data_IF_284439595756
#
_entry.id   IF_284439595756
#
_cell.length_a   1.000
_cell.length_b   1.000
_cell.length_c   1.000
_cell.angle_alpha   90.00
_cell.angle_beta   90.00
_cell.angle_gamma   90.00
#
_symmetry.space_group_name_H-M   'P 1'
#
loop_
_entity.id
_entity.type
_entity.pdbx_description
1 polymer ?
#
# COMPACT_ATOMS: atom_id res chain seq x y z
N UNK A 1 -40.74 -6.36 -4.71
CA UNK A 1 -39.86 -5.71 -5.58
C UNK A 1 -38.89 -6.60 -5.99
N UNK A 2 -39.30 -6.55 -7.25
CA UNK A 2 -38.04 -7.76 -8.04
C UNK A 2 -37.14 -6.95 -8.75
N UNK A 3 -36.22 -6.99 -8.33
CA UNK A 3 -34.98 -5.92 -9.11
C UNK A 3 -34.83 -7.48 -10.34
N UNK A 4 -34.94 -6.82 -11.50
CA UNK A 4 -34.45 -7.66 -12.73
C UNK A 4 -33.45 -7.54 -12.85
N UNK A 5 -32.64 -8.62 -12.42
CA UNK A 5 -31.27 -9.27 -13.19
C UNK A 5 -30.45 -8.85 -14.03
N UNK A 6 -30.41 -7.78 -14.73
CA UNK A 6 -29.31 -6.72 -15.10
C UNK A 6 -28.69 -8.16 -16.32
N UNK A 7 -28.42 -8.27 -17.54
CA UNK A 7 -27.85 -9.45 -17.80
C UNK A 7 -26.26 -9.55 -17.50
N UNK A 8 -25.92 -9.42 -16.72
CA UNK A 8 -24.43 -9.37 -16.70
C UNK A 8 -23.50 -10.15 -17.37
N UNK A 9 -22.50 -9.78 -18.64
CA UNK A 9 -21.20 -10.04 -19.43
C UNK A 9 -20.33 -10.54 -18.31
N UNK A 10 -19.90 -11.81 -19.47
CA UNK A 10 -18.36 -11.79 -19.15
C UNK A 10 -17.60 -11.05 -19.15
N UNK A 11 -15.95 -11.19 -18.88
CA UNK A 11 -15.30 -9.96 -19.66
C UNK A 11 -14.61 -11.17 -21.37
N UNK A 12 -15.74 -12.07 -21.44
CA UNK A 12 -15.67 -12.60 -23.03
C UNK A 12 -16.68 -12.14 -23.48
N UNK A 13 -17.43 -11.79 -23.33
CA UNK A 13 -19.28 -10.65 -23.70
C UNK A 13 -19.88 -11.68 -23.60
N UNK A 14 -19.91 -13.12 -23.07
CA UNK A 14 -21.36 -14.11 -22.81
C UNK A 14 -21.90 -13.67 -21.70
N UNK A 15 -23.29 -13.56 -21.78
CA UNK A 15 -23.72 -14.02 -20.52
C UNK A 15 -23.43 -14.98 -19.39
N UNK A 16 -23.03 -13.84 -18.21
CA UNK A 16 -22.68 -14.60 -16.61
C UNK A 16 -23.22 -15.26 -16.34
N UNK A 17 -22.75 -16.41 -16.38
CA UNK A 17 -23.27 -17.91 -15.70
C UNK A 17 -23.16 -17.45 -13.90
N UNK A 18 -24.38 -17.33 -13.08
CA UNK A 18 -24.18 -16.53 -12.17
C UNK A 18 -24.11 -17.67 -11.18
N UNK A 19 -23.97 -19.24 -11.53
CA UNK A 19 -23.87 -20.29 -10.95
C UNK A 19 -22.21 -20.54 -10.60
N UNK A 20 -21.43 -20.15 -11.80
CA UNK A 20 -20.14 -19.84 -11.41
C UNK A 20 -18.91 -18.47 -11.67
N UNK A 21 -19.82 -17.58 -11.67
CA UNK A 21 -19.30 -16.52 -11.71
C UNK A 21 -20.02 -15.41 -9.90
N UNK A 22 -19.31 -15.42 -9.21
CA UNK A 22 -19.46 -14.98 -8.34
C UNK A 22 -19.35 -15.29 -7.13
N UNK A 23 -20.01 -14.95 -5.84
CA UNK A 23 -19.58 -15.69 -4.67
C UNK A 23 -18.73 -15.28 -3.18
N UNK A 24 -19.16 -15.89 -2.33
CA UNK A 24 -18.67 -15.50 -0.93
C UNK A 24 -16.70 -15.71 -1.00
N UNK A 25 -16.67 -16.59 -1.84
CA UNK A 25 -14.98 -17.23 -2.03
C UNK A 25 -14.29 -15.98 -2.71
N UNK A 26 -14.65 -15.70 -3.92
CA UNK A 26 -13.81 -14.57 -4.61
C UNK A 26 -13.96 -13.22 -3.42
N UNK A 27 -15.33 -13.03 -3.40
CA UNK A 27 -15.36 -11.30 -2.37
C UNK A 27 -14.42 -11.65 -1.24
N UNK A 28 -14.65 -12.89 -0.41
CA UNK A 28 -13.51 -12.93 0.93
C UNK A 28 -11.80 -12.37 0.33
N UNK A 29 -11.34 -13.13 -0.92
CA UNK A 29 -10.21 -12.72 -1.48
C UNK A 29 -10.01 -11.26 -1.64
N UNK A 30 -10.73 -10.93 -1.97
CA UNK A 30 -10.78 -9.36 -2.76
C UNK A 30 -10.60 -8.82 -1.09
N UNK A 31 -11.58 -8.84 -0.25
CA UNK A 31 -12.21 -7.72 0.77
C UNK A 31 -10.04 -8.50 1.80
N UNK A 32 -10.08 -9.71 1.73
CA UNK A 32 -8.61 -10.01 2.21
C UNK A 32 -7.10 -8.90 1.79
N UNK A 33 -7.29 -8.92 0.93
CA UNK A 33 -6.03 -8.08 0.24
C UNK A 33 -6.36 -7.19 0.52
N UNK A 34 -8.02 -6.28 0.67
CA UNK A 34 -7.72 -4.67 1.40
C UNK A 34 -7.67 -4.16 2.37
N UNK A 35 -7.66 -5.17 3.09
CA UNK A 35 -7.29 -5.28 4.75
C UNK A 35 -6.01 -5.33 4.68
N UNK A 36 -5.36 -6.30 4.68
CA UNK A 36 -3.85 -6.12 4.45
C UNK A 36 -3.76 -4.69 3.74
N UNK A 37 -3.72 -4.20 2.62
CA UNK A 37 -3.20 -2.72 2.38
C UNK A 37 -3.84 -1.93 3.63
N UNK A 38 -4.71 -1.90 3.92
CA UNK A 38 -4.99 -0.89 5.09
C UNK A 38 -4.40 -1.05 6.30
N UNK A 39 -4.33 -2.69 6.26
CA UNK A 39 -3.54 -2.65 7.83
C UNK A 39 -1.66 -1.96 7.97
N UNK A 40 -1.30 -2.53 6.32
CA UNK A 40 0.00 -2.12 5.70
C UNK A 40 0.51 -0.50 6.03
N UNK A 41 -0.45 0.05 5.44
CA UNK A 41 -0.64 1.33 5.56
C UNK A 41 -0.49 1.84 6.74
N UNK A 42 -1.87 1.73 7.62
CA UNK A 42 -1.57 2.31 9.24
C UNK A 42 -0.25 1.48 9.58
N UNK A 43 0.21 0.28 9.70
CA UNK A 43 1.45 0.27 10.08
C UNK A 43 2.93 0.83 9.86
N UNK A 44 2.90 1.25 8.91
CA UNK A 44 3.98 2.19 8.55
C UNK A 44 3.94 3.38 8.97
N UNK A 45 2.64 4.13 8.43
CA UNK A 45 2.08 5.59 9.13
C UNK A 45 2.49 5.70 10.39
N UNK A 46 2.43 4.52 11.19
CA UNK A 46 2.25 4.70 12.86
C UNK A 46 4.04 4.89 12.98
N UNK A 47 4.72 3.64 12.75
CA UNK A 47 6.02 3.79 13.11
C UNK A 47 6.90 4.39 12.43
N UNK A 48 6.54 5.05 10.83
CA UNK A 48 7.81 5.64 9.89
C UNK A 48 8.23 6.99 10.68
N UNK A 49 7.24 7.11 11.42
CA UNK A 49 7.44 9.16 11.93
C UNK A 49 8.45 8.45 13.19
N UNK A 50 8.07 7.58 13.89
CA UNK A 50 9.30 6.93 15.39
C UNK A 50 10.90 6.65 14.66
N UNK A 51 10.55 5.42 13.49
CA UNK A 51 11.59 5.58 12.93
C UNK A 51 12.53 6.30 12.20
N UNK A 52 11.92 7.66 11.73
CA UNK A 52 12.87 8.88 10.87
C UNK A 52 13.18 9.55 12.38
N UNK A 53 12.79 9.86 13.48
CA UNK A 53 13.00 10.80 14.31
C UNK A 53 14.08 10.21 15.24
N UNK A 54 13.95 8.41 15.66
CA UNK A 54 14.50 7.68 16.52
C UNK A 54 15.65 7.09 15.62
N UNK A 55 15.84 6.73 14.72
CA UNK A 55 16.65 6.01 14.37
C UNK A 55 17.65 6.70 13.09
N UNK A 56 17.07 7.65 12.52
CA UNK A 56 17.83 8.15 11.62
C UNK A 56 18.07 9.78 12.15
N UNK A 57 17.66 10.47 12.82
CA UNK A 57 17.94 10.97 13.97
C UNK A 57 17.64 12.43 12.94
N UNK A 58 16.64 12.07 12.07
CA UNK A 58 15.36 13.66 11.23
C UNK A 58 15.47 14.24 12.48
N UNK A 59 15.12 15.76 12.00
CA UNK A 59 14.51 16.46 12.93
C UNK A 59 13.13 16.24 12.34
N UNK A 60 11.91 16.19 13.61
CA UNK A 60 10.70 15.79 13.35
C UNK A 60 9.91 17.21 12.26
N UNK A 61 10.25 17.99 12.28
CA UNK A 61 9.77 18.79 10.96
C UNK A 61 9.79 18.33 9.71
N UNK A 62 11.28 17.57 9.08
CA UNK A 62 11.38 16.71 8.31
C UNK A 62 10.89 15.61 8.37
N UNK A 63 10.94 14.84 9.13
CA UNK A 63 10.47 13.59 9.36
C UNK A 63 8.45 13.85 9.08
N UNK A 64 7.71 14.61 9.58
CA UNK A 64 6.41 14.90 9.20
C UNK A 64 6.27 15.09 7.55
N UNK A 65 7.37 16.33 7.09
CA UNK A 65 6.97 16.25 5.59
C UNK A 65 7.24 15.17 4.71
N UNK A 66 8.24 13.74 5.33
CA UNK A 66 8.57 12.55 4.27
C UNK A 66 7.46 11.87 4.46
N UNK A 67 6.09 11.99 5.61
CA UNK A 67 5.43 10.92 5.58
C UNK A 67 4.30 11.63 4.85
N UNK A 68 4.01 12.57 4.60
CA UNK A 68 3.08 13.48 4.69
C UNK A 68 2.91 13.46 3.25
N UNK A 69 4.28 13.57 2.35
CA UNK A 69 4.48 13.08 0.90
C UNK A 69 4.18 12.03 0.40
N UNK A 70 4.86 10.66 1.65
CA UNK A 70 4.47 9.79 1.30
C UNK A 70 2.95 9.34 1.23
N UNK A 71 1.99 9.70 2.03
CA UNK A 71 0.57 9.31 2.05
C UNK A 71 -0.46 10.20 0.91
N UNK A 72 0.53 11.70 0.72
CA UNK A 72 0.25 12.14 -0.59
C UNK A 72 0.42 11.44 -1.61
N UNK A 73 1.34 11.05 -2.21
CA UNK A 73 1.43 10.54 -3.21
C UNK A 73 1.29 9.14 -3.25
N UNK A 74 0.69 8.50 -2.22
CA UNK A 74 -0.38 7.38 -1.72
C UNK A 74 -1.70 7.37 -2.47
N UNK A 75 -2.19 8.64 -2.11
CA UNK A 75 -3.34 9.02 -2.87
C UNK A 75 -3.40 9.80 -3.92
N UNK A 76 -2.86 10.17 -4.52
CA UNK A 76 -2.54 10.42 -6.16
C UNK A 76 -2.13 9.34 -6.64
N UNK A 77 -1.78 8.52 -6.38
CA UNK A 77 -1.21 6.86 -7.08
C UNK A 77 -2.99 6.03 -7.19
N UNK A 78 -3.59 6.25 -6.12
CA UNK A 78 -4.79 5.35 -5.93
C UNK A 78 -5.61 5.85 -7.32
N UNK A 79 -5.80 7.23 -7.40
CA UNK A 79 -6.33 8.23 -8.18
C UNK A 79 -6.32 7.74 -9.40
N UNK A 80 -4.49 7.66 -9.84
CA UNK A 80 -4.34 6.85 -10.83
C UNK A 80 -4.35 6.05 -11.26
N UNK A 81 -4.59 5.05 -10.55
CA UNK A 81 -4.96 3.28 -10.27
C UNK A 81 -6.42 3.26 -10.78
N UNK A 82 -7.33 4.20 -10.24
CA UNK A 82 -8.81 4.23 -10.42
C UNK A 82 -8.76 4.32 -12.10
N UNK A 83 -8.72 5.58 -12.78
CA UNK A 83 -8.20 6.15 -14.03
C UNK A 83 -7.87 4.97 -15.05
N UNK A 84 -6.51 3.78 -14.70
CA UNK A 84 -6.04 3.24 -14.77
C UNK A 84 -6.89 1.79 -15.39
N UNK A 85 -7.66 1.58 -14.45
CA UNK A 85 -8.74 0.35 -14.13
C UNK A 85 -9.78 0.56 -15.21
N UNK A 86 -10.21 1.64 -15.13
CA UNK A 86 -11.46 2.31 -15.99
C UNK A 86 -11.25 2.10 -17.86
N UNK A 87 -9.50 2.97 -17.70
CA UNK A 87 -9.79 3.08 -19.40
C UNK A 87 -8.75 2.24 -20.24
N UNK A 88 -8.08 1.00 -19.20
CA UNK A 88 -7.61 0.19 -19.86
C UNK A 88 -6.56 -1.55 -19.87
N UNK A 89 -6.81 -1.53 -18.63
CA UNK A 89 -6.53 -2.89 -17.81
C UNK A 89 -7.46 -3.64 -17.65
N UNK A 90 -8.68 -3.14 -17.21
CA UNK A 90 -9.79 -3.59 -16.63
C UNK A 90 -9.35 -4.17 -14.76
N UNK A 91 -10.50 -3.97 -14.10
CA UNK A 91 -10.75 -3.73 -12.78
C UNK A 91 -9.76 -4.94 -12.29
N UNK A 92 -9.59 -6.27 -12.32
CA UNK A 92 -9.08 -7.39 -12.33
C UNK A 92 -7.30 -7.20 -12.19
N UNK A 93 -6.69 -7.00 -13.84
CA UNK A 93 -5.42 -7.05 -13.51
C UNK A 93 -5.02 -5.59 -12.30
N UNK A 94 -5.61 -4.29 -12.80
CA UNK A 94 -5.01 -3.43 -12.13
C UNK A 94 -4.71 -3.78 -10.71
N UNK A 95 -5.96 -4.02 -10.25
CA UNK A 95 -5.84 -4.79 -8.70
C UNK A 95 -4.26 -5.71 -8.14
N UNK A 96 -3.96 -6.56 -9.57
CA UNK A 96 -3.47 -7.63 -9.09
C UNK A 96 -1.84 -6.99 -9.40
N UNK A 97 -1.92 -6.07 -10.40
CA UNK A 97 -0.62 -5.39 -11.19
C UNK A 97 -0.18 -3.87 -9.28
N UNK A 98 -0.89 -3.34 -8.83
CA UNK A 98 -1.03 -2.58 -8.29
C UNK A 98 -0.23 -3.37 -6.35
N UNK A 99 -0.92 -4.50 -6.30
CA UNK A 99 -0.91 -5.42 -5.35
C UNK A 99 0.74 -5.87 -5.06
N UNK A 100 0.63 -6.33 -6.50
CA UNK A 100 2.36 -6.85 -6.51
C UNK A 100 3.91 -5.33 -6.71
N UNK A 101 3.12 -4.17 -7.19
CA UNK A 101 4.33 -3.21 -6.86
C UNK A 101 3.96 -2.29 -5.09
N UNK A 102 3.25 -2.65 -4.31
CA UNK A 102 3.02 -2.34 -3.08
C UNK A 102 3.60 -3.58 -2.26
N UNK A 103 3.81 -4.64 -2.34
CA UNK A 103 4.54 -6.38 -2.01
C UNK A 103 5.73 -5.30 -2.36
N UNK A 104 6.04 -5.28 -3.38
CA UNK A 104 7.77 -5.30 -3.71
C UNK A 104 8.27 -3.72 -2.73
N UNK A 105 7.30 -2.54 -2.75
CA UNK A 105 7.88 -1.33 -2.51
C UNK A 105 8.15 -1.54 -0.73
N UNK A 106 6.86 -2.39 -0.18
CA UNK A 106 7.15 -2.58 1.61
C UNK A 106 8.41 -3.94 1.81
N UNK A 107 8.11 -4.79 0.83
CA UNK A 107 9.25 -5.39 1.25
C UNK A 107 11.24 -5.21 0.73
N UNK A 108 10.81 -3.71 -0.07
CA UNK A 108 12.17 -2.63 0.28
C UNK A 108 12.18 -2.42 1.21
N UNK A 109 11.04 -1.80 1.77
CA UNK A 109 11.08 -1.00 2.97
C UNK A 109 11.89 -2.12 4.43
N UNK A 110 11.49 -3.20 4.60
CA UNK A 110 11.40 -4.15 5.00
C UNK A 110 13.33 -4.51 5.11
N UNK A 111 13.79 -4.79 3.61
CA UNK A 111 15.04 -4.93 3.80
C UNK A 111 15.96 -3.83 4.33
N UNK A 112 15.61 -2.91 3.59
CA UNK A 112 16.51 -1.45 4.13
C UNK A 112 16.47 -1.30 5.63
N UNK A 113 15.74 -1.54 6.54
CA UNK A 113 15.46 -1.82 7.72
C UNK A 113 15.87 -2.95 8.21
N UNK A 114 16.15 -3.95 7.88
CA UNK A 114 16.70 -5.13 8.09
C UNK A 114 18.53 -4.68 8.11
N UNK A 115 18.66 -4.05 7.28
CA UNK A 115 20.35 -4.60 6.80
C UNK A 115 20.89 -2.84 7.87
N UNK A 116 22.08 -3.74 8.71
CA UNK A 116 22.38 -2.49 9.43
C UNK A 116 23.38 -1.46 8.91
N UNK A 117 23.76 -1.97 7.42
CA UNK A 117 24.81 -1.39 6.95
C UNK A 117 24.00 0.07 6.04
N UNK A 118 22.72 0.16 5.92
CA UNK A 118 21.75 1.46 5.97
C UNK A 118 21.28 2.51 6.73
N UNK A 119 21.87 1.62 8.15
CA UNK A 119 21.24 2.97 9.02
C UNK A 119 22.43 3.68 9.73
N UNK A 120 22.39 4.99 9.92
CA UNK A 120 23.29 5.54 10.89
C UNK A 120 23.75 4.84 12.13
N UNK A 121 24.96 4.46 12.96
CA UNK A 121 25.53 4.01 14.28
C UNK A 121 24.47 4.48 15.50
N UNK A 122 24.17 3.23 16.40
CA UNK A 122 22.50 4.02 16.88
C UNK A 122 23.63 4.78 18.24
N UNK A 123 23.10 5.87 18.41
CA UNK A 123 23.75 6.99 19.22
C UNK A 123 22.97 6.73 21.20
N UNK A 124 24.36 6.65 21.75
CA UNK A 124 23.44 6.63 22.79
C UNK A 124 23.79 7.87 23.41
N UNK A 125 22.94 8.32 23.81
CA UNK A 125 22.78 9.78 24.52
C UNK A 125 22.99 10.51 25.72
N UNK A 126 24.28 9.99 25.85
CA UNK A 126 25.36 10.35 27.35
C UNK A 126 26.89 10.90 26.65
N UNK A 127 27.15 10.55 25.10
CA UNK A 127 28.43 11.66 24.97
C UNK A 127 27.70 12.64 23.93
N UNK A 128 28.37 13.95 24.29
CA UNK A 128 28.45 15.31 23.84
C UNK A 128 29.21 15.45 22.56
N UNK A 129 29.02 14.44 21.47
CA UNK A 129 29.26 14.54 20.43
C UNK A 129 27.84 14.31 19.53
N UNK A 130 27.03 15.49 18.92
CA UNK A 130 26.42 15.47 17.68
C UNK A 130 26.51 14.18 17.17
N UNK A 131 25.10 13.47 17.50
CA UNK A 131 24.84 12.53 15.59
C UNK A 131 24.77 13.10 14.49
N UNK A 132 26.04 13.10 13.95
CA UNK A 132 26.12 13.99 12.66
C UNK A 132 25.22 13.22 11.47
N UNK A 133 24.40 14.42 10.93
CA UNK A 133 23.40 13.87 10.10
C UNK A 133 23.63 12.75 9.14
#
# INVERSE_FOLDING_TARGET
MSWSSTSMINYKGFPADNSKTGGWVPASRILGIELCERLTTMGIAVNLVTYLIGTMHLPSATSANIVTDFMGTSFLLSLLGGFLADSYLGRYKTIAIFATVQTLGVGMLTVSTRLPQLRPPPCHGNVTNICKK
#
